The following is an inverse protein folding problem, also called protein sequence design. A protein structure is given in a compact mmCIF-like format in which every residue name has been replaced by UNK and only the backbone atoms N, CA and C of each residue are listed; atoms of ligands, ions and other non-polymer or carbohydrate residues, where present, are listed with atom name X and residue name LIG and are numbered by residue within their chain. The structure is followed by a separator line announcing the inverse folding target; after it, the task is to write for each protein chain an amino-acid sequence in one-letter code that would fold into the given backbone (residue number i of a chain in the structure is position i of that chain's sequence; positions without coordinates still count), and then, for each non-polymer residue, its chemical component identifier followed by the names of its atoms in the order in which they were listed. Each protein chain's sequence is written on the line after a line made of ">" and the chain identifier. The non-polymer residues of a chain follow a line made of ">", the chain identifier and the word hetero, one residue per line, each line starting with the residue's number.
data_IF_160625634417
#
_entry.id   IF_160625634417
#
_cell.length_a   1.000
_cell.length_b   1.000
_cell.length_c   1.000
_cell.angle_alpha   90.00
_cell.angle_beta   90.00
_cell.angle_gamma   90.00
#
_symmetry.space_group_name_H-M   'P 1'
#
loop_
_entity.id
_entity.type
_entity.pdbx_description
1 polymer ?
#
# COMPACT_ATOMS: atom_id res chain seq x y z
N UNK A 1 -24.74 -1.59 -29.40
CA UNK A 1 -25.01 -0.34 -28.65
C UNK A 1 -23.78 0.18 -28.14
N UNK A 2 -22.55 0.98 -28.17
CA UNK A 2 -21.58 1.30 -27.24
C UNK A 2 -22.66 2.23 -26.22
N UNK A 3 -22.75 2.48 -25.52
CA UNK A 3 -23.05 3.51 -24.60
C UNK A 3 -21.51 4.55 -24.37
N UNK A 4 -21.76 5.74 -25.24
CA UNK A 4 -20.43 6.66 -24.89
C UNK A 4 -21.19 7.04 -23.91
N UNK A 5 -19.80 6.67 -22.53
CA UNK A 5 -20.44 7.72 -21.42
C UNK A 5 -19.50 8.96 -21.29
N UNK A 6 -20.19 9.88 -21.29
CA UNK A 6 -19.51 11.60 -21.61
C UNK A 6 -18.79 11.54 -21.01
N UNK A 7 -17.46 11.71 -21.78
CA UNK A 7 -15.51 11.67 -21.20
C UNK A 7 -15.50 13.42 -21.22
N UNK A 8 -16.37 14.22 -21.08
CA UNK A 8 -16.47 15.58 -20.59
C UNK A 8 -16.26 15.86 -19.18
N UNK A 9 -17.70 15.21 -18.67
CA UNK A 9 -18.20 15.39 -17.33
C UNK A 9 -17.05 14.65 -16.56
N UNK A 10 -16.86 13.39 -16.93
CA UNK A 10 -16.01 12.47 -15.78
C UNK A 10 -14.64 13.53 -16.00
N UNK A 11 -14.21 14.21 -16.84
CA UNK A 11 -12.62 14.75 -17.22
C UNK A 11 -12.81 16.11 -16.35
N UNK A 12 -13.88 16.39 -16.11
CA UNK A 12 -13.88 17.68 -15.12
C UNK A 12 -14.10 17.44 -13.81
N UNK A 13 -14.68 16.65 -13.26
CA UNK A 13 -14.47 15.93 -12.37
C UNK A 13 -13.44 15.63 -11.48
N UNK A 14 -12.85 15.15 -12.34
CA UNK A 14 -11.16 13.95 -12.04
C UNK A 14 -10.06 15.55 -11.82
N UNK A 15 -10.11 16.63 -12.85
CA UNK A 15 -9.54 17.32 -12.39
C UNK A 15 -10.40 18.18 -11.27
N UNK A 16 -11.04 18.40 -10.92
CA UNK A 16 -11.44 19.05 -9.39
C UNK A 16 -10.94 18.29 -8.55
N UNK A 17 -10.97 16.79 -8.22
CA UNK A 17 -10.01 16.15 -7.68
C UNK A 17 -8.18 16.37 -8.09
N UNK A 18 -8.16 16.87 -8.52
CA UNK A 18 -6.51 17.34 -8.98
C UNK A 18 -5.71 16.21 -9.42
N UNK A 19 -6.68 15.08 -10.07
CA UNK A 19 -5.97 13.89 -10.52
C UNK A 19 -4.95 14.26 -11.85
N UNK A 20 -3.89 13.80 -12.68
CA UNK A 20 -3.47 13.86 -13.62
C UNK A 20 -4.87 13.12 -15.05
N UNK A 21 -4.52 13.92 -16.11
CA UNK A 21 -5.41 13.67 -17.31
C UNK A 21 -5.23 12.69 -17.71
N UNK A 22 -4.88 11.16 -17.16
CA UNK A 22 -4.84 9.62 -17.83
C UNK A 22 -5.89 9.38 -18.09
N UNK A 23 -6.16 8.19 -18.78
CA UNK A 23 -7.15 7.25 -18.49
C UNK A 23 -7.47 6.22 -17.47
N UNK A 24 -8.34 6.87 -16.86
CA UNK A 24 -8.35 5.90 -15.58
C UNK A 24 -9.12 4.70 -15.99
N UNK A 25 -9.31 3.27 -15.92
CA UNK A 25 -9.82 2.42 -15.92
C UNK A 25 -11.30 2.01 -14.85
N UNK A 26 -11.79 3.34 -15.41
CA UNK A 26 -12.98 3.66 -14.17
C UNK A 26 -14.18 1.98 -14.89
N UNK A 27 -14.63 1.44 -13.62
CA UNK A 27 -15.43 0.64 -14.02
C UNK A 27 -17.05 1.51 -14.71
N UNK A 28 -17.65 0.95 -15.32
CA UNK A 28 -18.94 1.09 -15.85
C UNK A 28 -20.11 1.85 -15.19
N UNK A 29 -20.17 1.07 -14.00
CA UNK A 29 -21.16 1.41 -12.88
C UNK A 29 -20.55 2.07 -11.98
N UNK A 30 -18.83 2.70 -11.85
CA UNK A 30 -18.46 3.76 -11.12
C UNK A 30 -18.81 5.05 -12.03
N UNK A 31 -20.17 5.29 -12.04
CA UNK A 31 -20.17 6.19 -12.55
C UNK A 31 -19.72 7.78 -11.43
N UNK A 32 -18.95 8.72 -12.33
CA UNK A 32 -18.49 10.17 -10.74
C UNK A 32 -19.82 10.66 -10.15
N UNK A 33 -20.82 10.55 -11.04
CA UNK A 33 -22.22 11.04 -10.25
C UNK A 33 -22.68 10.02 -8.83
N UNK A 34 -22.14 8.74 -8.64
CA UNK A 34 -22.50 7.50 -7.29
C UNK A 34 -21.52 8.26 -6.88
N UNK A 35 -20.16 8.39 -7.48
CA UNK A 35 -19.00 9.11 -6.28
C UNK A 35 -19.10 10.15 -5.26
N UNK A 36 -20.55 11.08 -5.94
CA UNK A 36 -21.19 12.14 -5.12
C UNK A 36 -22.12 12.16 -4.02
N UNK A 37 -23.26 10.79 -4.51
CA UNK A 37 -23.94 9.80 -3.70
C UNK A 37 -23.83 9.14 -2.81
N UNK A 38 -23.07 9.16 -2.03
CA UNK A 38 -22.46 8.11 -1.47
C UNK A 38 -22.18 8.02 -0.48
N UNK A 39 -22.56 7.39 0.92
CA UNK A 39 -22.59 7.60 1.89
C UNK A 39 -21.05 7.63 2.53
N UNK A 40 -20.55 6.87 1.75
CA UNK A 40 -18.51 6.43 1.71
C UNK A 40 -17.86 7.82 0.95
N UNK A 41 -17.08 8.78 1.43
CA UNK A 41 -16.66 9.81 0.84
C UNK A 41 -15.72 9.25 -0.60
N UNK A 42 -16.19 9.96 -1.40
CA UNK A 42 -15.77 10.06 -3.19
C UNK A 42 -14.45 9.24 -3.10
N UNK A 43 -13.48 10.03 -2.15
CA UNK A 43 -12.05 9.94 -2.42
C UNK A 43 -11.16 9.17 -2.15
N UNK A 44 -12.30 7.76 -0.81
CA UNK A 44 -11.68 6.27 -0.48
C UNK A 44 -12.21 5.75 -1.58
N UNK A 45 -13.45 5.77 -2.07
CA UNK A 45 -14.01 4.73 -3.21
C UNK A 45 -12.87 4.62 -3.90
N UNK A 46 -12.27 5.61 -4.87
CA UNK A 46 -12.05 5.80 -5.65
C UNK A 46 -9.82 5.60 -5.69
N UNK A 47 -9.71 5.54 -4.12
CA UNK A 47 -8.31 5.12 -3.99
C UNK A 47 -8.42 3.25 -4.29
N UNK A 48 -9.43 3.12 -3.29
CA UNK A 48 -9.39 1.61 -3.40
C UNK A 48 -10.03 0.92 -4.78
N UNK A 49 -10.61 1.57 -5.82
CA UNK A 49 -10.54 1.11 -6.96
C UNK A 49 -9.07 1.22 -7.81
N UNK A 50 -8.40 2.30 -7.34
CA UNK A 50 -6.92 2.81 -7.94
C UNK A 50 -6.11 1.59 -7.71
N UNK A 51 -6.19 1.46 -6.24
CA UNK A 51 -5.10 0.12 -5.66
C UNK A 51 -5.71 -0.75 -6.34
N UNK A 52 -7.04 -1.61 -6.28
CA UNK A 52 -7.23 -2.71 -7.82
C UNK A 52 -6.44 -3.07 -8.54
N UNK A 53 -6.99 -1.54 -9.39
CA UNK A 53 -5.87 -1.28 -10.95
C UNK A 53 -4.71 -1.63 -10.70
N UNK A 54 -4.07 -0.96 -10.25
CA UNK A 54 -2.55 -1.00 -9.56
C UNK A 54 -1.86 -2.47 -9.64
N UNK A 55 -2.82 -2.95 -9.30
CA UNK A 55 -2.41 -4.38 -8.58
C UNK A 55 -2.34 -5.33 -9.90
N UNK A 56 -3.41 -5.17 -10.98
CA UNK A 56 -3.68 -5.83 -11.94
C UNK A 56 -2.05 -6.40 -12.73
N UNK A 57 -2.00 -6.99 -13.09
CA UNK A 57 -0.86 -7.99 -14.74
C UNK A 57 -0.68 -6.75 -15.56
N UNK A 58 0.52 -6.16 -15.68
CA UNK A 58 0.39 -4.84 -17.34
C UNK A 58 0.02 -3.85 -16.90
N UNK A 59 -0.38 -3.33 -15.48
CA UNK A 59 -1.05 -1.89 -15.35
C UNK A 59 -0.05 -0.76 -15.19
N UNK A 60 -0.65 0.16 -15.84
CA UNK A 60 0.85 1.63 -15.97
C UNK A 60 0.55 1.63 -14.35
N UNK A 61 1.08 1.24 -13.47
CA UNK A 61 0.99 1.39 -12.34
C UNK A 61 1.72 2.45 -11.41
N UNK A 62 2.97 2.82 -11.79
CA UNK A 62 3.50 4.51 -12.10
C UNK A 62 2.58 5.68 -12.33
N UNK A 63 1.91 5.36 -13.75
CA UNK A 63 1.05 6.46 -13.86
C UNK A 63 -0.49 6.54 -12.55
N UNK A 64 -0.87 4.97 -12.18
CA UNK A 64 -1.02 5.41 -11.23
C UNK A 64 -1.17 6.13 -9.66
N UNK A 65 -0.16 5.70 -9.62
CA UNK A 65 0.45 6.03 -8.11
C UNK A 65 0.21 7.95 -8.25
N UNK A 66 0.80 8.20 -9.07
CA UNK A 66 0.24 9.97 -8.51
C UNK A 66 -0.78 10.14 -8.58
N UNK A 67 -2.29 9.32 -9.40
CA UNK A 67 -3.29 9.44 -8.92
C UNK A 67 -3.62 8.94 -7.43
N UNK A 68 -3.24 7.72 -6.93
CA UNK A 68 -2.92 7.23 -5.60
C UNK A 68 -2.69 8.58 -4.25
N UNK A 69 -1.16 9.04 -5.17
CA UNK A 69 -1.19 9.87 -4.38
C UNK A 69 -1.47 11.33 -3.52
N UNK A 70 -2.29 11.91 -4.70
CA UNK A 70 -3.20 12.90 -5.07
C UNK A 70 -4.52 12.78 -3.66
N UNK A 71 -5.11 11.33 -3.90
CA UNK A 71 -6.50 10.91 -2.73
C UNK A 71 -5.76 11.13 -1.84
N UNK A 72 -4.56 10.55 -1.40
CA UNK A 72 -4.23 10.59 -0.07
C UNK A 72 -3.66 12.03 0.35
N UNK A 73 -3.63 12.90 -0.54
CA UNK A 73 -3.35 14.04 0.26
C UNK A 73 -4.67 14.90 0.77
N UNK A 74 -5.90 14.53 0.18
CA UNK A 74 -7.26 14.49 0.31
C UNK A 74 -7.70 14.10 1.20
N UNK A 75 -7.23 12.70 1.48
CA UNK A 75 -8.04 12.18 2.70
C UNK A 75 -7.31 12.68 4.28
N UNK A 76 -5.86 12.99 4.04
CA UNK A 76 -4.96 13.63 5.37
C UNK A 76 -4.98 14.58 5.57
N UNK A 77 -4.86 15.46 4.67
CA UNK A 77 -4.99 17.17 4.78
C UNK A 77 -3.29 17.48 5.47
N UNK A 78 -2.46 16.68 4.99
CA UNK A 78 -1.16 16.63 5.57
C UNK A 78 0.03 16.11 4.02
N UNK A 79 1.35 16.92 3.98
CA UNK A 79 1.77 16.96 2.73
C UNK A 79 2.57 15.39 3.38
N UNK A 80 2.72 14.54 1.58
CA UNK A 80 2.43 13.58 1.49
C UNK A 80 3.83 13.00 1.96
N UNK A 81 5.11 13.86 2.13
CA UNK A 81 6.40 13.39 2.44
C UNK A 81 6.63 13.59 3.70
N UNK A 82 7.22 12.35 4.59
CA UNK A 82 7.49 12.97 6.04
C UNK A 82 8.33 14.31 6.19
N UNK A 83 7.64 15.86 7.11
CA UNK A 83 8.26 16.24 7.20
C UNK A 83 9.41 16.08 8.13
N UNK A 84 10.93 16.51 7.26
CA UNK A 84 12.26 16.26 7.50
C UNK A 84 12.61 17.59 9.28
N UNK A 85 11.62 18.09 9.84
CA UNK A 85 11.80 19.26 10.72
C UNK A 85 11.00 18.03 12.12
N UNK A 86 12.18 17.89 12.85
CA UNK A 86 11.97 17.51 14.12
C UNK A 86 10.72 17.66 15.20
N UNK A 87 9.87 16.85 14.56
CA UNK A 87 8.81 16.18 15.45
C UNK A 87 9.40 14.39 16.05
N UNK A 88 9.66 14.12 17.24
CA UNK A 88 9.42 12.89 17.18
C UNK A 88 8.66 12.20 16.77
N UNK A 89 8.18 11.50 15.69
CA UNK A 89 6.97 10.68 14.92
C UNK A 89 6.30 10.08 16.21
N UNK A 90 5.22 10.33 16.70
CA UNK A 90 5.08 9.57 17.32
C UNK A 90 4.55 7.94 17.10
N UNK A 91 5.02 6.53 17.34
CA UNK A 91 4.90 5.63 16.80
C UNK A 91 3.73 5.60 16.46
N UNK A 92 3.34 5.36 14.79
CA UNK A 92 1.91 4.91 14.31
C UNK A 92 1.48 3.65 14.57
N UNK A 93 0.71 3.26 14.76
CA UNK A 93 -0.09 1.99 14.78
C UNK A 93 -0.89 1.83 14.32
N UNK A 94 -1.37 1.09 13.08
CA UNK A 94 -1.94 0.99 12.06
C UNK A 94 -2.53 -0.71 12.34
N UNK A 95 -3.93 -0.60 12.49
CA UNK A 95 -4.53 -2.31 13.06
C UNK A 95 -5.81 -2.19 12.83
N UNK A 96 -6.15 -3.89 13.28
CA UNK A 96 -7.71 -3.97 12.79
C UNK A 96 -7.50 -5.31 13.91
N UNK A 97 -9.16 -5.71 14.10
CA UNK A 97 -9.45 -6.99 14.68
C UNK A 97 -8.56 -8.20 14.20
N UNK A 98 -8.06 -8.23 13.17
CA UNK A 98 -7.22 -9.39 12.31
C UNK A 98 -5.40 -9.12 12.51
N UNK A 99 -5.32 -8.07 12.46
CA UNK A 99 -3.94 -7.79 11.82
C UNK A 99 -3.34 -6.59 13.13
N UNK A 100 -1.90 -6.08 12.78
CA UNK A 100 -1.40 -5.17 13.95
C UNK A 100 0.19 -4.41 12.42
N UNK A 101 0.34 -3.48 12.32
CA UNK A 101 1.35 -2.99 11.90
C UNK A 101 2.01 -1.82 12.62
N UNK A 102 3.05 -1.75 12.53
CA UNK A 102 3.86 -0.52 13.16
C UNK A 102 4.30 0.32 11.95
N UNK A 103 4.02 1.49 11.95
CA UNK A 103 4.10 2.68 10.92
C UNK A 103 5.45 3.49 11.18
N UNK A 104 6.81 3.02 11.22
CA UNK A 104 7.99 4.03 11.40
C UNK A 104 8.78 3.39 10.77
N UNK A 105 9.95 4.49 10.46
CA UNK A 105 11.35 4.31 9.50
C UNK A 105 11.99 2.89 10.25
N UNK A 106 12.17 2.47 8.80
CA UNK A 106 13.13 1.16 8.56
C UNK A 106 14.20 1.10 8.53
N UNK A 107 15.46 0.70 9.20
CA UNK A 107 16.53 0.90 8.99
C UNK A 107 17.49 -0.21 7.75
N UNK A 108 18.03 0.48 6.65
CA UNK A 108 18.29 -0.23 5.77
C UNK A 108 19.67 -0.87 5.76
N UNK A 109 20.24 -0.47 6.77
CA UNK A 109 21.28 -0.90 6.98
C UNK A 109 22.08 -2.66 8.15
N UNK A 110 20.52 -2.65 7.96
CA UNK A 110 20.23 -4.26 8.58
C UNK A 110 19.40 -5.06 8.20
N UNK A 111 19.20 -6.30 8.41
CA UNK A 111 18.02 -7.54 8.59
C UNK A 111 16.86 -6.56 8.17
N UNK A 112 16.37 -6.84 6.72
CA UNK A 112 15.19 -6.44 6.45
C UNK A 112 14.55 -7.41 5.11
N UNK A 113 13.40 -7.60 5.38
CA UNK A 113 12.56 -7.69 3.77
C UNK A 113 11.72 -6.33 3.41
N UNK A 114 12.43 -6.41 2.08
CA UNK A 114 11.37 -5.23 1.13
C UNK A 114 10.30 -6.50 0.29
N UNK A 115 9.52 -5.18 0.22
CA UNK A 115 8.43 -5.41 -0.85
C UNK A 115 8.76 -4.07 -2.24
N UNK A 116 8.83 -4.81 -3.23
CA UNK A 116 9.54 -4.96 -4.57
C UNK A 116 8.57 -4.81 -5.78
N UNK A 117 8.30 -3.92 -6.74
CA UNK A 117 8.12 -4.04 -8.11
C UNK A 117 9.06 -3.72 -9.17
N UNK A 118 9.05 -4.01 -10.01
CA UNK A 118 9.67 -3.53 -11.26
C UNK A 118 10.95 -3.04 -10.71
N UNK A 119 11.77 -3.25 -9.76
CA UNK A 119 13.31 -2.86 -9.71
C UNK A 119 12.77 -1.42 -8.68
N UNK A 120 12.17 -1.12 -8.26
CA UNK A 120 11.37 -0.13 -7.35
C UNK A 120 11.06 -0.69 -5.79
N UNK A 121 11.61 -0.12 -4.58
CA UNK A 121 11.15 -0.48 -3.47
C UNK A 121 9.86 0.38 -3.40
N UNK A 122 9.06 -0.45 -2.90
CA UNK A 122 7.57 -0.09 -2.96
C UNK A 122 7.40 -0.08 -0.91
N UNK A 123 7.66 -0.42 -0.35
CA UNK A 123 7.75 -1.07 1.05
C UNK A 123 9.14 -1.48 1.52
N UNK A 124 9.67 -1.38 3.09
CA UNK A 124 10.84 -1.92 3.64
C UNK A 124 9.69 -2.26 4.95
N UNK A 125 10.21 -3.79 5.76
CA UNK A 125 10.30 -4.36 6.72
C UNK A 125 10.73 -4.40 7.99
N UNK A 126 11.30 -4.64 9.04
CA UNK A 126 11.58 -4.93 10.10
C UNK A 126 11.12 -5.59 11.07
N UNK A 127 11.97 -6.66 11.86
CA UNK A 127 11.23 -6.65 13.40
C UNK A 127 11.36 -5.76 14.60
N UNK A 128 10.26 -5.65 15.02
CA UNK A 128 10.23 -4.58 16.43
C UNK A 128 10.28 -5.55 17.53
N UNK A 129 10.55 -4.95 18.75
CA UNK A 129 11.37 -5.87 20.25
C UNK A 129 10.24 -7.00 20.23
N UNK A 130 8.67 -6.70 20.05
CA UNK A 130 8.19 -7.75 20.21
C UNK A 130 7.67 -8.95 18.81
N UNK A 131 8.97 -8.55 18.05
CA UNK A 131 8.62 -9.92 16.67
C UNK A 131 7.45 -9.17 15.93
N UNK A 132 6.75 -7.80 15.85
CA UNK A 132 5.83 -7.74 15.53
C UNK A 132 6.45 -7.07 14.14
N UNK A 133 5.84 -6.58 13.04
CA UNK A 133 6.53 -6.00 12.25
C UNK A 133 6.15 -4.00 12.27
N UNK A 134 7.61 -3.40 12.39
CA UNK A 134 7.65 -2.24 11.52
C UNK A 134 7.75 -2.21 9.92
N UNK A 135 7.30 -1.37 9.48
CA UNK A 135 6.85 -0.83 7.87
C UNK A 135 7.02 0.41 7.33
N UNK A 136 7.80 1.01 6.44
CA UNK A 136 7.94 2.26 5.84
C UNK A 136 7.72 1.64 4.90
N UNK A 137 6.97 2.37 4.11
CA UNK A 137 6.27 2.53 2.46
C UNK A 137 7.30 3.99 1.88
N UNK A 138 7.44 3.12 0.52
CA UNK A 138 8.57 4.79 -0.23
C UNK A 138 7.45 5.33 -1.26
N UNK A 139 6.10 4.58 -1.67
CA UNK A 139 5.38 4.85 -2.61
C UNK A 139 4.06 4.15 -2.42
N UNK A 140 2.56 4.81 -2.63
CA UNK A 140 1.22 4.71 -2.84
C UNK A 140 1.04 3.07 -3.18
N UNK A 141 0.73 2.18 -2.32
CA UNK A 141 0.66 0.61 -2.49
C UNK A 141 -0.36 0.29 -3.06
N UNK A 142 -0.48 -0.60 -3.83
CA UNK A 142 -1.44 -1.20 -4.65
C UNK A 142 -2.24 -2.15 -3.48
N UNK A 143 -3.01 -3.14 -3.80
CA UNK A 143 -4.20 -4.05 -3.60
C UNK A 143 -3.71 -5.24 -2.88
N UNK A 144 -2.46 -5.58 -4.02
CA UNK A 144 -1.70 -6.72 -3.83
C UNK A 144 -1.07 -6.21 -2.67
N UNK A 145 -0.06 -5.49 -2.55
CA UNK A 145 0.75 -4.79 -1.46
C UNK A 145 0.30 -5.22 -0.43
N UNK A 146 -1.24 -4.40 -0.13
CA UNK A 146 -1.55 -3.84 1.27
C UNK A 146 -1.68 -5.31 1.39
N UNK A 147 -2.37 -6.25 0.59
CA UNK A 147 -2.63 -7.57 1.32
C UNK A 147 -1.90 -8.22 1.72
N UNK A 148 -0.38 -8.54 0.80
CA UNK A 148 0.24 -8.85 1.46
C UNK A 148 1.14 -8.71 3.09
N UNK A 149 1.33 -7.21 3.18
CA UNK A 149 1.43 -6.00 4.19
C UNK A 149 0.30 -6.89 5.69
N UNK A 150 -0.44 -6.32 5.58
CA UNK A 150 -2.22 -6.85 6.38
C UNK A 150 -1.80 -8.85 6.67
N UNK A 151 -1.55 -9.56 5.87
CA UNK A 151 -1.27 -11.00 5.74
C UNK A 151 -0.09 -11.00 6.48
N UNK A 152 1.37 -10.58 6.42
CA UNK A 152 2.11 -10.73 7.31
C UNK A 152 2.36 -10.27 8.71
N UNK A 153 1.29 -9.44 9.01
CA UNK A 153 1.15 -8.61 9.87
C UNK A 153 -0.63 -9.20 11.01
N UNK A 154 -0.31 -10.26 10.50
CA UNK A 154 -1.93 -11.32 11.43
C UNK A 154 -1.54 -11.33 12.59
N UNK A 155 -2.66 -11.26 13.82
CA UNK A 155 -2.29 -11.69 15.23
C UNK A 155 -2.10 -12.91 15.21
N UNK A 156 -0.86 -13.22 15.83
CA UNK A 156 -0.36 -14.20 16.01
C UNK A 156 -1.59 -15.07 17.15
N UNK A 157 -1.57 -16.26 17.14
CA UNK A 157 -2.14 -17.06 18.13
C UNK A 157 -1.59 -17.32 19.18
N UNK A 158 -1.62 -17.04 20.36
CA UNK A 158 -1.33 -17.20 21.31
C UNK A 158 0.14 -18.40 21.67
N UNK A 159 0.08 -19.65 21.42
CA UNK A 159 0.26 -21.00 21.40
C UNK A 159 0.98 -21.43 20.56
N UNK A 160 0.18 -20.64 18.76
CA UNK A 160 0.83 -21.72 17.64
C UNK A 160 1.53 -20.50 16.71
N UNK A 161 1.66 -19.01 16.85
CA UNK A 161 2.25 -18.52 16.55
C UNK A 161 1.56 -17.60 15.45
N UNK A 162 1.56 -17.22 13.89
CA UNK A 162 1.25 -17.15 12.72
C UNK A 162 1.48 -17.86 11.59
N UNK A 163 0.71 -18.55 11.13
CA UNK A 163 0.85 -19.63 9.97
C UNK A 163 1.90 -20.40 10.54
N UNK A 164 1.91 -20.75 11.47
CA UNK A 164 3.41 -22.34 11.50
C UNK A 164 4.56 -21.72 11.79
N UNK A 165 4.52 -20.01 12.11
CA UNK A 165 5.73 -19.66 12.11
C UNK A 165 5.71 -18.88 13.90
N UNK A 166 6.91 -18.82 14.58
CA UNK A 166 6.93 -18.24 15.60
C UNK A 166 6.76 -16.60 15.79
N UNK A 167 6.81 -15.65 15.26
CA UNK A 167 6.17 -14.52 15.16
C UNK A 167 6.15 -13.65 13.57
N UNK A 168 5.56 -12.86 13.55
CA UNK A 168 5.50 -12.06 12.30
C UNK A 168 6.54 -11.84 11.01
N UNK A 169 8.17 -11.52 12.02
CA UNK A 169 9.22 -11.45 11.36
C UNK A 169 9.76 -13.03 11.10
N UNK A 170 9.40 -13.71 11.22
CA UNK A 170 9.72 -15.28 10.66
C UNK A 170 8.88 -15.53 10.27
N UNK A 171 7.21 -15.24 9.52
CA UNK A 171 6.68 -15.46 8.41
C UNK A 171 7.33 -14.42 7.28
N UNK A 172 7.47 -12.99 7.81
CA UNK A 172 7.82 -12.38 6.41
C UNK A 172 8.50 -12.88 6.04
N UNK A 173 10.19 -13.27 6.74
CA UNK A 173 11.35 -14.36 5.74
C UNK A 173 11.18 -15.19 4.85
N UNK A 174 9.96 -16.00 5.82
CA UNK A 174 9.80 -17.22 4.87
C UNK A 174 8.45 -17.23 3.86
N UNK A 175 7.89 -15.17 3.68
CA UNK A 175 7.11 -15.71 2.38
C UNK A 175 8.59 -14.79 1.93
N UNK A 176 9.53 -14.10 2.34
CA UNK A 176 9.77 -13.93 1.34
C UNK A 176 11.09 -15.18 0.06
N UNK A 177 10.97 -16.03 0.94
CA UNK A 177 11.51 -17.27 -0.16
C UNK A 177 10.30 -17.85 -0.25
N UNK A 178 9.22 -17.68 -0.86
CA UNK A 178 7.75 -18.01 -1.56
C UNK A 178 8.59 -18.33 -3.18
N UNK A 179 8.26 -19.25 -4.22
CA UNK A 179 8.51 -19.39 -5.30
C UNK A 179 7.45 -17.89 -6.08
N UNK A 180 6.34 -17.87 -5.35
CA UNK A 180 5.43 -17.19 -5.78
C UNK A 180 6.32 -15.42 -6.12
N UNK A 181 7.25 -15.16 -5.38
CA UNK A 181 7.55 -13.92 -5.70
C UNK A 181 8.46 -13.85 -6.57
N UNK A 182 9.05 -15.17 -7.17
CA UNK A 182 9.67 -15.49 -8.57
C UNK A 182 8.72 -14.88 -9.66
N UNK A 183 8.02 -15.30 -9.56
CA UNK A 183 6.84 -15.38 -10.73
C UNK A 183 6.12 -14.01 -11.02
N UNK A 184 6.02 -13.56 -9.43
CA UNK A 184 5.16 -11.91 -9.28
C UNK A 184 6.27 -10.93 -10.14
N UNK A 185 7.55 -11.20 -9.48
CA UNK A 185 8.56 -10.51 -10.71
C UNK A 185 8.33 -10.20 -11.91
N UNK A 186 8.65 -12.00 -12.47
CA UNK A 186 8.32 -11.74 -13.56
C UNK A 186 7.42 -11.51 -14.54
N UNK A 187 6.24 -11.35 -13.80
CA UNK A 187 5.22 -10.78 -14.10
C UNK A 187 4.68 -9.40 -13.91
N UNK A 188 5.34 -8.85 -13.42
CA UNK A 188 5.77 -6.91 -12.83
C UNK A 188 4.91 -7.26 -12.13
N UNK A 189 4.51 -7.65 -11.39
CA UNK A 189 3.59 -7.79 -9.82
C UNK A 189 4.53 -7.42 -8.69
N UNK A 190 4.16 -7.09 -7.73
CA UNK A 190 5.08 -7.06 -6.31
C UNK A 190 5.25 -8.08 -5.50
N UNK A 191 6.43 -8.07 -5.30
CA UNK A 191 7.06 -9.36 -4.59
C UNK A 191 7.73 -8.89 -3.17
N UNK A 192 7.91 -9.93 -2.68
CA UNK A 192 9.03 -9.91 -1.16
C UNK A 192 10.32 -10.41 -1.52
N UNK A 193 11.11 -9.85 -0.76
CA UNK A 193 12.51 -9.93 -1.06
C UNK A 193 13.17 -10.20 0.66
N UNK A 194 14.56 -10.92 0.49
CA UNK A 194 15.10 -11.26 1.98
C UNK A 194 16.41 -10.31 2.18
N UNK A 195 16.43 -9.50 2.85
CA UNK A 195 18.22 -8.92 2.68
C UNK A 195 18.98 -8.98 4.37
N UNK A 196 19.59 -10.30 4.15
CA UNK A 196 20.13 -10.59 5.60
C UNK A 196 21.54 -9.76 5.93
N UNK A 197 21.51 -8.77 5.35
CA UNK A 197 22.66 -8.09 6.07
C UNK A 197 22.40 -6.60 5.31
N UNK A 198 21.08 -6.08 5.41
CA UNK A 198 20.87 -4.91 4.96
C UNK A 198 20.66 -4.72 3.49
N UNK A 199 20.53 -3.54 2.78
CA UNK A 199 20.66 -3.47 1.50
C UNK A 199 22.08 -3.15 1.10
N UNK A 200 22.88 -2.49 2.28
CA UNK A 200 24.44 -2.54 1.34
C UNK A 200 24.97 -0.88 1.15
N UNK A 201 25.51 -0.06 1.85
CA UNK A 201 26.01 0.92 0.43
C UNK A 201 25.78 2.34 1.82
N UNK A 202 27.18 3.43 1.58
CA UNK A 202 26.87 4.59 2.03
C UNK A 202 25.72 5.17 1.16
N UNK A 203 25.33 6.13 2.32
CA UNK A 203 24.15 7.11 1.69
C UNK A 203 24.40 7.68 0.66
N UNK A 204 24.02 6.57 -0.68
CA UNK A 204 24.42 7.62 -1.48
C UNK A 204 23.23 8.68 -1.68
N UNK A 205 23.21 9.67 -1.95
CA UNK A 205 22.05 11.18 -2.23
C UNK A 205 20.58 10.66 -2.87
N UNK A 206 20.51 9.67 -3.04
CA UNK A 206 19.12 8.65 -3.99
C UNK A 206 18.09 7.83 -2.71
N UNK A 207 18.49 8.01 -1.55
CA UNK A 207 17.50 6.95 -0.71
C UNK A 207 16.02 7.58 -0.77
N UNK A 208 15.20 7.08 -1.67
CA UNK A 208 14.04 7.34 -1.65
C UNK A 208 13.25 7.59 -0.19
N UNK A 209 12.62 9.29 0.04
CA UNK A 209 12.43 9.09 1.26
C UNK A 209 11.08 8.71 1.53
N UNK A 210 10.89 7.88 2.44
CA UNK A 210 9.25 7.42 2.80
C UNK A 210 7.99 8.27 2.96
N UNK A 211 7.15 7.45 2.50
CA UNK A 211 5.79 8.42 2.62
C UNK A 211 5.64 8.58 4.26
N UNK A 212 4.89 9.77 4.43
CA UNK A 212 4.33 10.19 6.03
C UNK A 212 3.57 8.63 5.81
N UNK A 213 3.65 8.46 7.62
CA UNK A 213 2.79 7.20 8.70
C UNK A 213 1.97 7.21 7.77
N UNK A 214 0.39 8.69 8.11
CA UNK A 214 -0.66 8.94 7.96
C UNK A 214 -0.90 8.44 6.57
N UNK A 215 -0.27 8.47 5.74
CA UNK A 215 -0.46 8.00 4.14
C UNK A 215 -0.72 6.46 3.94
N UNK A 216 -0.03 5.78 4.91
CA UNK A 216 0.32 4.30 4.66
C UNK A 216 -1.09 4.17 5.66
N UNK A 217 -1.12 4.67 6.71
CA UNK A 217 -2.25 4.21 7.61
C UNK A 217 -3.49 4.24 6.60
N UNK A 218 -3.97 5.24 5.87
CA UNK A 218 -5.13 5.96 5.22
C UNK A 218 -5.44 4.90 4.15
N UNK A 219 -4.44 4.47 3.73
CA UNK A 219 -4.44 3.20 2.18
C UNK A 219 -4.17 2.03 2.78
N UNK A 220 -4.29 1.62 4.17
CA UNK A 220 -4.86 0.65 4.88
C UNK A 220 -6.19 0.76 5.13
N UNK A 221 -6.52 1.40 5.72
CA UNK A 221 -7.94 1.99 6.39
C UNK A 221 -8.66 1.66 5.07
N UNK A 222 -8.54 2.29 4.00
CA UNK A 222 -9.34 2.45 2.79
C UNK A 222 -9.69 0.73 2.15
N UNK A 223 -8.17 0.02 1.83
CA UNK A 223 -8.25 -1.22 1.48
C UNK A 223 -8.96 -2.16 2.33
N UNK A 224 -8.36 -1.64 3.07
CA UNK A 224 -9.70 -2.80 4.57
C UNK A 224 -11.18 -2.68 4.49
N UNK A 225 -11.92 -1.19 4.41
CA UNK A 225 -13.33 -1.18 4.46
C UNK A 225 -13.69 -1.99 3.54
N UNK A 226 -13.21 -1.51 2.14
CA UNK A 226 -13.62 -1.91 0.62
C UNK A 226 -13.58 -3.31 0.88
N UNK A 227 -12.62 -3.94 0.83
CA UNK A 227 -11.99 -5.25 0.67
C UNK A 227 -13.12 -6.37 1.55
N UNK A 228 -13.57 -5.85 2.86
CA UNK A 228 -13.96 -6.77 3.70
C UNK A 228 -15.62 -6.69 3.18
N UNK A 229 -16.36 -5.54 2.92
CA UNK A 229 -17.60 -5.68 1.97
C UNK A 229 -17.66 -6.03 0.31
N UNK A 230 -16.23 -6.47 0.09
CA UNK A 230 -16.63 -7.44 -1.04
C UNK A 230 -16.55 -8.66 -1.03
N UNK A 231 -16.46 -8.97 0.33
CA UNK A 231 -16.13 -10.38 1.15
C UNK A 231 -17.38 -10.18 1.83
N UNK A 232 -18.79 -10.72 1.56
CA UNK A 232 -19.53 -11.26 2.78
C UNK A 232 -19.48 -11.84 3.03
N UNK A 233 -19.31 -12.41 4.59
CA UNK A 233 -19.46 -13.49 5.41
C UNK A 233 -19.40 -15.15 4.64
N UNK A 234 -17.92 -15.17 4.74
CA UNK A 234 -17.53 -16.64 4.44
C UNK A 234 -18.35 -17.57 5.73
#
# INVERSE_FOLDING_TARGET
>A
MREYIDNTSQSEVLGRLGLPPIPYPLPSDLRVEAIEHSDDPPVARLLYWLQLCSAQPGADWLGLEYAMQRLLQQLVAEPPVASVAKAVPENRVASSEHWWLELDAVPLDRELVTLERDGYMLAALAPNIDSRLVVSAYRPLDAHSLRMLTGLAAHPHPRLGVAMRENNWELAVDAAAGAENFLASEQGGAYLAHWPRGLGGAVADDVQTPLAPEFVDAQLQVYQRFARAAAPDS
#
